data_IF_326876029865
#
_entry.id   IF_326876029865
#
_cell.length_a   1.000
_cell.length_b   1.000
_cell.length_c   1.000
_cell.angle_alpha   90.00
_cell.angle_beta   90.00
_cell.angle_gamma   90.00
#
_symmetry.space_group_name_H-M   'P 1'
#
loop_
_entity.id
_entity.type
_entity.pdbx_description
1 polymer ?
#
# COMPACT_ATOMS: atom_id res chain seq x y z
N UNK A 1 55.73 -29.22 -19.03
CA UNK A 1 54.34 -28.95 -18.99
C UNK A 1 53.47 -28.29 -18.04
N UNK A 2 53.09 -27.29 -18.74
CA UNK A 2 52.41 -26.60 -18.06
C UNK A 2 50.90 -26.73 -17.89
N UNK A 3 50.60 -26.74 -17.07
CA UNK A 3 49.44 -27.47 -16.36
C UNK A 3 48.24 -26.18 -16.10
N UNK A 4 47.29 -26.05 -17.39
CA UNK A 4 46.63 -24.66 -17.80
C UNK A 4 45.33 -25.22 -16.24
N UNK A 5 45.54 -24.46 -15.38
CA UNK A 5 44.11 -24.28 -13.96
C UNK A 5 43.01 -23.56 -14.81
N UNK A 6 42.14 -24.40 -15.02
CA UNK A 6 40.58 -23.70 -15.60
C UNK A 6 39.58 -22.99 -14.79
N UNK A 7 39.66 -21.98 -14.06
CA UNK A 7 38.65 -21.63 -12.97
C UNK A 7 37.56 -22.01 -13.53
N UNK A 8 36.76 -22.96 -12.92
CA UNK A 8 35.20 -23.17 -13.11
C UNK A 8 34.47 -21.94 -12.15
N UNK A 9 33.76 -21.27 -13.12
CA UNK A 9 32.60 -20.07 -12.90
C UNK A 9 31.95 -21.57 -12.60
N UNK A 10 31.26 -21.25 -10.98
CA UNK A 10 30.32 -21.88 -10.65
C UNK A 10 29.20 -19.83 -10.52
N UNK A 11 28.48 -20.42 -11.44
CA UNK A 11 27.55 -19.12 -11.61
C UNK A 11 26.34 -19.58 -10.94
N UNK A 12 26.05 -19.85 -9.24
CA UNK A 12 24.93 -19.90 -8.51
C UNK A 12 23.92 -18.81 -8.55
N UNK A 13 23.29 -19.42 -9.35
CA UNK A 13 22.00 -18.70 -9.91
C UNK A 13 21.23 -19.33 -8.19
N UNK A 14 20.92 -18.31 -7.52
CA UNK A 14 19.72 -18.30 -6.62
C UNK A 14 18.61 -18.52 -7.22
N UNK A 15 17.96 -19.26 -7.70
CA UNK A 15 16.21 -19.19 -7.86
C UNK A 15 15.48 -19.10 -6.78
N UNK A 16 15.06 -17.73 -6.71
CA UNK A 16 14.40 -17.20 -5.08
C UNK A 16 13.06 -18.13 -5.70
N UNK A 17 12.55 -18.97 -5.24
CA UNK A 17 10.99 -19.18 -5.53
C UNK A 17 10.30 -18.27 -5.45
N UNK A 18 10.17 -17.46 -6.32
CA UNK A 18 9.11 -16.57 -6.32
C UNK A 18 8.12 -17.18 -6.25
N UNK A 19 7.16 -17.12 -5.13
CA UNK A 19 5.40 -17.14 -5.12
C UNK A 19 4.79 -16.15 -5.81
N UNK A 20 4.23 -17.73 -6.75
CA UNK A 20 3.68 -17.04 -8.10
C UNK A 20 2.42 -16.66 -7.56
N UNK A 21 2.33 -15.74 -7.88
CA UNK A 21 1.30 -14.44 -7.79
C UNK A 21 0.23 -15.51 -8.26
N UNK A 22 -1.23 -15.13 -7.91
CA UNK A 22 -2.69 -16.07 -8.28
C UNK A 22 -3.28 -15.35 -9.29
N UNK A 23 -3.56 -14.98 -10.55
CA UNK A 23 -4.30 -14.13 -11.47
C UNK A 23 -5.62 -13.66 -11.03
N UNK A 24 -6.25 -15.11 -10.21
CA UNK A 24 -7.66 -15.36 -9.35
C UNK A 24 -8.44 -15.44 -10.91
N UNK A 25 -9.12 -15.38 -11.38
CA UNK A 25 -10.48 -15.11 -9.78
C UNK A 25 -11.15 -16.57 -9.75
N UNK A 26 -10.90 -17.42 -8.15
CA UNK A 26 -11.69 -18.69 -7.66
C UNK A 26 -12.48 -17.49 -7.04
N UNK A 27 -13.47 -16.87 -7.17
CA UNK A 27 -15.30 -16.31 -6.88
C UNK A 27 -15.44 -15.04 -6.29
N UNK A 28 -16.85 -15.00 -5.75
CA UNK A 28 -16.91 -13.29 -4.84
C UNK A 28 -17.01 -13.94 -4.01
N UNK A 29 -16.88 -15.18 -2.88
CA UNK A 29 -17.17 -15.99 -1.68
C UNK A 29 -15.70 -16.11 -0.80
N UNK A 30 -16.25 -16.38 0.03
CA UNK A 30 -15.44 -16.53 0.99
C UNK A 30 -14.46 -17.48 1.39
N UNK A 31 -13.05 -16.69 1.13
CA UNK A 31 -11.56 -17.70 0.95
C UNK A 31 -11.30 -17.44 -0.45
N UNK A 32 -11.71 -16.68 -1.20
CA UNK A 32 -11.35 -16.33 -3.15
C UNK A 32 -10.10 -16.23 -2.78
N UNK A 33 -9.61 -16.30 -3.82
CA UNK A 33 -8.35 -14.76 -4.21
C UNK A 33 -8.20 -14.22 -4.99
N UNK A 34 -7.86 -13.10 -4.17
CA UNK A 34 -7.50 -11.64 -4.78
C UNK A 34 -6.14 -11.59 -6.10
N UNK A 35 -7.43 -11.55 -6.75
CA UNK A 35 -7.13 -11.33 -8.50
C UNK A 35 -6.17 -9.75 -8.81
N UNK A 36 -5.21 -9.45 -8.96
CA UNK A 36 -4.88 -8.39 -9.71
C UNK A 36 -5.87 -7.09 -9.64
N UNK A 37 -5.39 -5.93 -8.89
CA UNK A 37 -5.95 -4.71 -9.12
C UNK A 37 -4.82 -3.31 -8.88
N UNK A 38 -4.82 -2.30 -9.20
CA UNK A 38 -4.17 -1.20 -9.09
C UNK A 38 -5.21 -0.18 -8.54
N UNK A 39 -4.62 0.87 -7.50
CA UNK A 39 -5.19 2.08 -6.51
C UNK A 39 -4.07 2.87 -6.54
N UNK A 40 -4.82 3.98 -7.43
CA UNK A 40 -4.14 5.38 -7.07
C UNK A 40 -3.49 5.41 -4.92
N UNK A 41 -2.65 5.88 -4.73
CA UNK A 41 -2.26 6.01 -3.16
C UNK A 41 -1.40 7.25 -2.95
N UNK A 42 -2.21 8.38 -2.25
CA UNK A 42 -1.44 9.66 -1.39
C UNK A 42 -0.57 9.63 -1.18
N UNK A 43 0.29 8.22 -0.51
CA UNK A 43 1.72 8.06 -0.24
C UNK A 43 3.00 7.83 -1.37
N UNK A 44 2.46 7.39 -2.61
CA UNK A 44 3.18 7.87 -3.18
C UNK A 44 3.60 9.43 -3.50
N UNK A 45 4.33 10.18 -3.43
CA UNK A 45 4.95 11.63 -3.22
C UNK A 45 5.75 11.41 -4.60
N UNK A 46 4.83 11.71 -5.60
CA UNK A 46 5.27 12.38 -6.79
C UNK A 46 5.53 13.56 -7.05
N UNK A 47 6.02 14.57 -8.11
CA UNK A 47 5.51 15.53 -7.60
C UNK A 47 6.38 16.57 -6.79
N UNK A 48 7.14 16.63 -5.77
CA UNK A 48 7.76 16.94 -5.04
C UNK A 48 9.44 17.28 -5.19
N UNK A 49 9.07 17.92 -6.72
CA UNK A 49 10.82 18.20 -7.16
C UNK A 49 11.14 18.65 -6.33
N UNK A 50 11.02 19.59 -5.62
CA UNK A 50 12.13 20.52 -4.60
C UNK A 50 12.38 19.84 -3.42
N UNK A 51 11.72 18.79 -2.65
CA UNK A 51 11.80 18.34 -1.55
C UNK A 51 11.56 18.91 0.03
N UNK A 52 10.37 19.82 -0.58
CA UNK A 52 9.88 20.79 0.57
C UNK A 52 9.01 20.04 1.65
N UNK A 53 8.35 18.96 1.13
CA UNK A 53 7.03 18.22 1.32
C UNK A 53 5.99 18.30 0.91
N UNK A 54 5.76 19.59 -0.26
CA UNK A 54 4.45 20.41 -0.31
C UNK A 54 4.72 19.72 -2.00
N UNK A 55 3.83 19.19 -2.80
CA UNK A 55 3.73 19.31 -4.20
C UNK A 55 2.85 20.87 -4.60
N UNK A 56 3.37 21.37 -5.45
CA UNK A 56 2.71 22.93 -5.47
C UNK A 56 3.51 23.64 -6.44
N UNK A 57 3.17 24.79 -7.00
CA UNK A 57 3.13 25.29 -7.95
C UNK A 57 5.11 25.64 -8.30
N UNK A 58 5.81 25.49 -6.60
CA UNK A 58 7.02 25.60 -7.06
C UNK A 58 7.49 24.39 -7.74
N UNK A 59 7.47 23.21 -7.56
CA UNK A 59 7.98 21.83 -8.42
C UNK A 59 7.83 21.62 -9.48
N UNK A 60 6.32 22.68 -10.29
CA UNK A 60 6.18 22.89 -11.55
C UNK A 60 7.06 23.90 -11.98
N UNK A 61 7.62 25.03 -11.25
CA UNK A 61 8.49 26.05 -12.00
C UNK A 61 10.10 25.24 -11.76
N UNK A 62 10.42 24.05 -10.70
CA UNK A 62 11.65 23.59 -10.80
C UNK A 62 11.46 22.81 -12.09
N UNK A 63 10.50 22.27 -12.71
CA UNK A 63 10.53 21.11 -13.50
C UNK A 63 10.54 21.92 -14.77
N UNK A 64 10.26 22.95 -15.07
CA UNK A 64 10.19 23.99 -16.38
C UNK A 64 11.20 24.52 -16.14
N UNK A 65 12.37 24.47 -15.00
CA UNK A 65 13.42 24.85 -15.45
C UNK A 65 14.65 23.95 -15.57
N UNK A 66 13.94 22.40 -15.65
CA UNK A 66 14.69 21.52 -15.83
C UNK A 66 14.54 21.30 -17.10
N UNK A 67 13.34 21.02 -18.38
CA UNK A 67 12.65 21.09 -19.34
C UNK A 67 13.51 22.16 -19.98
N UNK A 68 13.45 23.01 -19.89
CA UNK A 68 14.56 24.15 -20.62
C UNK A 68 16.20 24.40 -20.66
N UNK A 69 16.27 23.40 -19.69
CA UNK A 69 17.86 23.10 -19.45
C UNK A 69 18.58 24.59 -18.56
N UNK A 70 17.76 25.22 -17.54
CA UNK A 70 18.13 26.10 -16.75
C UNK A 70 19.21 25.13 -16.05
N UNK A 71 18.26 23.97 -15.03
CA UNK A 71 18.93 23.60 -14.03
C UNK A 71 19.07 21.93 -14.58
N UNK A 72 19.73 21.04 -13.78
CA UNK A 72 19.96 19.89 -14.10
C UNK A 72 19.49 18.72 -12.99
N UNK A 73 18.69 18.40 -13.05
CA UNK A 73 17.63 17.07 -11.96
C UNK A 73 18.62 15.99 -11.90
N UNK A 74 18.94 15.84 -10.44
CA UNK A 74 19.35 14.36 -9.69
C UNK A 74 18.43 13.51 -10.22
N UNK A 75 18.81 11.72 -10.05
CA UNK A 75 18.03 10.91 -10.70
C UNK A 75 16.93 10.76 -9.46
N UNK A 76 17.02 11.19 -8.36
CA UNK A 76 15.96 11.66 -7.13
C UNK A 76 14.87 12.49 -7.79
N UNK A 77 15.10 13.55 -8.23
CA UNK A 77 14.34 14.77 -8.78
C UNK A 77 14.19 13.97 -10.11
N UNK A 78 14.62 13.34 -11.12
CA UNK A 78 14.16 12.30 -12.22
C UNK A 78 13.01 11.76 -12.04
N UNK A 79 12.92 10.82 -10.66
CA UNK A 79 12.11 9.96 -10.51
C UNK A 79 10.96 10.93 -9.77
N UNK A 80 11.30 12.12 -8.93
CA UNK A 80 9.77 12.77 -8.44
C UNK A 80 9.24 13.38 -9.74
N UNK A 81 9.79 14.05 -10.76
CA UNK A 81 9.27 14.64 -11.71
C UNK A 81 8.82 13.93 -13.10
N UNK A 82 9.22 12.56 -13.16
CA UNK A 82 8.55 11.86 -14.31
C UNK A 82 7.36 11.64 -13.85
N UNK A 83 6.41 11.87 -14.33
CA UNK A 83 4.12 11.82 -13.70
C UNK A 83 4.03 10.22 -14.40
N UNK A 84 4.49 10.45 -16.01
CA UNK A 84 3.60 9.47 -16.76
C UNK A 84 5.05 8.24 -16.88
N UNK A 85 6.04 7.96 -16.38
CA UNK A 85 6.59 6.86 -16.18
C UNK A 85 7.32 6.25 -17.58
N UNK A 86 7.43 7.52 -18.67
CA UNK A 86 8.39 7.08 -19.60
C UNK A 86 9.67 7.40 -19.95
N UNK A 87 10.56 7.38 -18.77
CA UNK A 87 11.38 7.65 -18.51
C UNK A 87 12.16 9.01 -18.96
N UNK A 88 11.48 10.05 -19.64
CA UNK A 88 11.62 11.43 -19.99
C UNK A 88 11.15 12.23 -18.75
N UNK A 89 11.44 13.58 -18.80
CA UNK A 89 11.06 14.74 -17.91
C UNK A 89 10.93 15.43 -18.87
N UNK A 90 9.61 16.04 -19.30
CA UNK A 90 9.43 16.78 -20.42
C UNK A 90 7.59 17.70 -20.26
N UNK A 91 6.95 18.06 -21.12
CA UNK A 91 6.16 19.04 -21.14
C UNK A 91 4.68 18.26 -20.66
N UNK A 92 4.72 17.09 -20.86
CA UNK A 92 3.48 16.11 -20.31
C UNK A 92 3.96 15.85 -18.69
N UNK A 93 5.08 15.97 -18.18
CA UNK A 93 5.14 15.80 -16.62
C UNK A 93 4.42 16.97 -16.17
N UNK A 94 4.60 18.24 -16.57
CA UNK A 94 4.46 19.86 -16.18
C UNK A 94 2.52 19.42 -16.10
N UNK A 95 2.07 19.08 -17.36
CA UNK A 95 0.40 18.89 -17.55
C UNK A 95 0.22 17.99 -16.21
N UNK A 96 0.91 16.82 -15.76
CA UNK A 96 0.59 16.25 -15.18
C UNK A 96 0.91 16.72 -13.45
N UNK A 97 1.63 17.37 -13.22
CA UNK A 97 2.08 17.94 -12.02
C UNK A 97 1.14 19.39 -11.88
N UNK A 98 0.55 19.74 -12.87
CA UNK A 98 -0.24 21.02 -12.87
C UNK A 98 -1.85 20.26 -12.25
N UNK A 99 -1.78 19.65 -13.32
CA UNK A 99 -3.50 18.42 -12.59
C UNK A 99 -3.30 17.95 -11.51
N UNK A 100 -2.06 17.18 -10.86
CA UNK A 100 -1.22 17.36 -9.28
C UNK A 100 -1.55 18.18 -8.28
N UNK A 101 -1.20 19.39 -8.91
CA UNK A 101 -1.52 20.52 -8.37
C UNK A 101 -3.02 21.43 -7.73
N UNK A 102 -3.65 21.18 -8.69
CA UNK A 102 -4.53 21.29 -8.98
C UNK A 102 -6.12 20.40 -8.69
N UNK A 103 -5.73 18.87 -9.12
CA UNK A 103 -6.28 17.60 -8.56
C UNK A 103 -5.29 16.83 -8.09
N UNK A 104 -4.85 16.56 -7.09
CA UNK A 104 -4.06 15.46 -6.76
C UNK A 104 -4.17 13.96 -7.09
N UNK A 105 -3.96 13.43 -7.98
CA UNK A 105 -3.78 12.32 -8.43
C UNK A 105 -2.49 11.43 -8.12
N UNK A 106 -2.15 10.73 -7.30
CA UNK A 106 -0.95 10.03 -6.40
C UNK A 106 -0.55 9.15 -7.49
N UNK A 107 0.47 8.38 -7.23
CA UNK A 107 1.18 7.16 -7.92
C UNK A 107 0.28 6.67 -7.69
N UNK A 108 0.32 5.09 -8.40
CA UNK A 108 -0.47 4.01 -8.75
C UNK A 108 0.51 2.50 -7.85
N UNK A 109 -0.61 2.19 -6.84
CA UNK A 109 -0.06 1.14 -6.43
C UNK A 109 -0.38 -0.24 -6.26
N UNK A 110 -0.19 -1.01 -7.19
CA UNK A 110 -0.21 -2.18 -7.31
C UNK A 110 -0.11 -3.74 -7.14
N UNK A 111 -1.24 -4.55 -6.99
CA UNK A 111 -1.24 -5.52 -5.86
C UNK A 111 -0.48 -6.42 -6.56
N UNK A 112 -0.21 -7.12 -7.55
CA UNK A 112 0.42 -8.57 -8.35
C UNK A 112 2.01 -7.74 -8.19
N UNK A 113 2.66 -6.78 -8.24
CA UNK A 113 4.10 -6.49 -8.22
C UNK A 113 4.59 -6.10 -6.51
N UNK A 114 3.31 -5.91 -5.99
CA UNK A 114 3.41 -6.02 -4.30
C UNK A 114 3.51 -7.03 -3.71
N UNK A 115 3.20 -7.98 -4.37
CA UNK A 115 2.75 -9.74 -3.62
C UNK A 115 4.01 -10.36 -3.74
N UNK A 116 4.78 -10.74 -1.80
CA UNK A 116 5.71 -11.40 -1.92
C UNK A 116 5.26 -12.33 -0.94
N UNK A 117 4.29 -12.88 -0.68
CA UNK A 117 3.87 -13.77 -0.41
C UNK A 117 3.92 -13.90 1.65
N UNK A 118 4.58 -12.86 2.00
CA UNK A 118 4.84 -12.09 3.28
C UNK A 118 4.14 -11.34 3.84
N UNK A 119 3.64 -10.47 2.84
CA UNK A 119 2.07 -9.29 3.62
C UNK A 119 1.12 -9.71 3.65
N UNK A 120 0.81 -8.80 4.57
CA UNK A 120 -1.35 -9.30 4.70
C UNK A 120 -1.56 -7.69 4.57
N UNK A 121 -3.16 -7.65 4.06
CA UNK A 121 -3.37 -6.49 3.48
C UNK A 121 -5.01 -5.84 4.12
N UNK A 122 -5.12 -5.02 4.78
CA UNK A 122 -6.35 -4.65 5.31
C UNK A 122 -7.02 -3.34 4.87
N UNK A 123 -7.99 -3.65 4.06
CA UNK A 123 -8.80 -2.47 3.80
C UNK A 123 -10.22 -1.90 4.68
N UNK A 124 -9.93 -0.86 4.54
CA UNK A 124 -10.81 0.10 5.49
C UNK A 124 -12.06 1.07 4.77
N UNK A 125 -12.91 0.86 4.61
CA UNK A 125 -14.02 1.59 3.61
C UNK A 125 -14.96 2.38 4.84
N UNK A 126 -14.77 4.01 4.49
CA UNK A 126 -15.99 4.89 4.86
C UNK A 126 -16.93 4.94 3.97
N UNK A 127 -18.17 4.71 4.41
CA UNK A 127 -19.45 4.85 3.84
C UNK A 127 -20.25 3.72 4.03
N UNK A 128 -19.73 1.88 4.22
CA UNK A 128 -20.54 1.51 4.44
C UNK A 128 -21.09 0.97 6.39
N UNK A 129 -22.37 0.54 6.32
CA UNK A 129 -22.92 0.29 7.26
C UNK A 129 -21.68 0.55 8.71
N UNK A 130 -22.01 1.33 9.65
CA UNK A 130 -21.04 1.49 11.28
C UNK A 130 -19.81 1.41 10.74
N UNK A 131 -18.94 1.90 9.12
CA UNK A 131 -17.77 2.42 9.17
C UNK A 131 -17.78 3.66 9.93
N UNK A 132 -18.41 4.55 10.08
CA UNK A 132 -17.99 5.56 10.67
C UNK A 132 -17.23 6.01 11.91
N UNK A 133 -18.16 4.93 12.83
CA UNK A 133 -17.43 4.93 14.25
C UNK A 133 -16.16 4.33 14.25
N UNK A 134 -15.89 3.43 13.54
CA UNK A 134 -14.33 2.41 13.19
C UNK A 134 -13.08 3.37 12.58
N UNK A 135 -13.95 4.67 11.71
CA UNK A 135 -12.95 5.66 10.95
C UNK A 135 -13.35 6.90 11.80
N UNK A 136 -13.66 7.00 12.95
CA UNK A 136 -13.33 8.37 13.43
C UNK A 136 -12.81 7.67 14.79
N UNK A 137 -12.20 6.80 15.20
CA UNK A 137 -11.56 6.13 15.98
C UNK A 137 -10.72 6.86 16.48
N UNK A 138 -10.00 7.55 17.70
CA UNK A 138 -9.17 7.99 18.17
C UNK A 138 -7.95 7.00 18.79
N UNK A 139 -8.09 5.35 18.58
CA UNK A 139 -6.25 4.41 18.58
C UNK A 139 -5.86 4.56 17.50
N UNK A 140 -5.70 5.50 16.73
CA UNK A 140 -4.57 5.01 15.68
C UNK A 140 -3.49 4.57 16.18
N UNK A 141 -2.79 4.97 16.87
CA UNK A 141 -1.34 5.00 17.18
C UNK A 141 -1.21 4.12 18.23
N UNK A 142 -2.47 3.75 19.22
CA UNK A 142 -2.32 1.68 19.27
C UNK A 142 -2.15 0.62 18.11
N UNK A 143 -3.28 1.22 16.81
CA UNK A 143 -3.37 0.38 15.54
C UNK A 143 -1.73 0.32 15.06
N UNK A 144 -0.70 0.75 15.43
CA UNK A 144 0.41 0.87 14.35
C UNK A 144 1.51 0.27 15.32
N UNK A 145 0.99 0.45 16.97
CA UNK A 145 1.68 -0.26 18.19
C UNK A 145 1.69 -1.85 18.31
N UNK A 146 0.14 -2.19 17.93
CA UNK A 146 -0.02 -3.73 18.03
C UNK A 146 0.33 -4.31 16.98
N UNK A 147 0.53 -3.40 15.88
CA UNK A 147 0.64 -4.09 14.21
C UNK A 147 1.86 -5.19 14.14
N UNK A 148 2.19 -6.26 13.54
CA UNK A 148 3.01 -6.71 13.11
C UNK A 148 3.39 -5.93 11.99
N UNK A 149 4.95 -5.92 11.91
CA UNK A 149 5.72 -5.11 10.49
C UNK A 149 5.26 -5.39 9.52
N UNK A 150 4.84 -6.87 9.14
CA UNK A 150 4.20 -6.94 7.52
C UNK A 150 2.86 -7.02 7.27
N UNK A 151 2.03 -5.87 7.83
CA UNK A 151 0.78 -5.40 7.03
C UNK A 151 0.67 -3.84 6.72
N UNK A 152 0.10 -3.94 5.36
CA UNK A 152 -0.19 -2.94 4.88
C UNK A 152 -2.18 -2.33 4.80
N UNK A 153 -2.60 -1.15 5.40
CA UNK A 153 -3.78 -0.60 5.49
C UNK A 153 -3.87 -0.06 4.75
N UNK A 154 -4.87 0.38 3.93
CA UNK A 154 -5.85 0.95 2.82
C UNK A 154 -6.97 1.70 3.21
N UNK A 155 -6.56 3.10 3.32
CA UNK A 155 -7.78 3.78 3.79
C UNK A 155 -8.49 4.24 2.22
N UNK A 156 -10.33 3.78 2.76
CA UNK A 156 -10.93 4.48 1.47
C UNK A 156 -12.00 5.04 1.71
N UNK A 157 -12.77 5.46 0.92
CA UNK A 157 -14.56 6.51 1.03
C UNK A 157 -15.28 5.88 -0.27
N UNK A 158 -16.33 5.38 0.19
CA UNK A 158 -17.44 5.81 -1.09
C UNK A 158 -18.05 6.64 -0.69
N UNK A 159 -17.82 7.80 0.42
CA UNK A 159 -18.61 9.00 0.15
C UNK A 159 -18.54 10.04 -1.08
N UNK A 160 -19.53 10.88 -0.80
CA UNK A 160 -19.18 12.20 -1.99
C UNK A 160 -18.47 12.33 -1.48
N UNK A 161 -17.59 12.94 -0.34
CA UNK A 161 -16.42 13.36 0.58
C UNK A 161 -15.18 12.46 0.38
N UNK A 162 -15.19 11.80 -0.34
CA UNK A 162 -14.19 10.40 -0.76
C UNK A 162 -12.92 11.10 -0.82
N UNK A 163 -12.55 11.84 -1.46
CA UNK A 163 -10.86 12.56 -0.98
C UNK A 163 -10.41 13.28 0.07
N UNK A 164 -11.76 14.31 0.34
CA UNK A 164 -11.47 15.14 1.49
C UNK A 164 -11.45 13.71 3.07
N UNK A 165 -12.61 13.39 3.24
CA UNK A 165 -12.18 12.03 4.33
C UNK A 165 -10.62 11.10 4.28
N UNK A 166 -10.13 10.41 2.77
CA UNK A 166 -9.01 10.25 3.17
C UNK A 166 -7.91 11.15 3.32
N UNK A 167 -7.52 12.60 2.92
CA UNK A 167 -6.56 13.11 3.09
C UNK A 167 -6.73 13.45 4.64
N UNK A 168 -7.79 13.62 5.26
CA UNK A 168 -8.03 13.88 6.57
C UNK A 168 -7.50 12.76 7.83
N UNK A 169 -7.55 11.38 7.37
CA UNK A 169 -7.00 10.58 7.81
C UNK A 169 -5.66 10.38 7.86
N UNK A 170 -4.82 10.87 6.34
CA UNK A 170 -3.29 10.93 6.31
C UNK A 170 -3.13 12.19 7.23
N UNK A 171 -3.71 12.96 7.27
CA UNK A 171 -3.13 13.94 8.23
C UNK A 171 -2.89 13.49 9.92
N UNK A 172 -3.77 12.72 10.06
CA UNK A 172 -3.97 12.22 11.73
C UNK A 172 -3.12 11.42 11.77
N UNK A 173 -2.68 10.26 10.82
CA UNK A 173 -1.38 9.61 10.65
C UNK A 173 -0.21 10.35 10.74
N UNK A 174 0.00 11.28 9.97
CA UNK A 174 1.34 12.13 9.58
C UNK A 174 1.17 12.68 10.92
N UNK A 175 0.61 13.45 12.42
CA UNK A 175 0.52 13.34 13.40
C UNK A 175 1.19 12.56 14.44
N UNK A 176 1.13 11.79 13.97
CA UNK A 176 0.68 10.15 15.02
C UNK A 176 3.12 9.96 14.56
N UNK A 177 3.15 9.64 13.32
CA UNK A 177 4.60 9.46 12.49
C UNK A 177 5.34 10.61 13.45
N UNK A 178 5.44 11.68 13.18
CA UNK A 178 6.05 12.88 13.79
C UNK A 178 6.54 12.07 15.64
N UNK A 179 5.66 11.41 15.95
CA UNK A 179 6.37 10.94 17.37
C UNK A 179 7.10 9.90 17.26
N UNK A 180 7.46 8.91 16.23
CA UNK A 180 8.19 7.91 16.17
C UNK A 180 9.39 7.77 15.33
N UNK A 181 10.31 6.69 15.49
CA UNK A 181 11.73 7.07 14.77
C UNK A 181 11.94 6.80 13.46
N UNK A 182 13.02 7.75 12.65
CA UNK A 182 13.08 7.79 11.44
C UNK A 182 12.33 6.26 10.68
N UNK A 183 13.23 5.41 11.00
CA UNK A 183 13.00 3.89 10.86
C UNK A 183 11.53 3.32 10.79
N UNK A 184 10.43 3.72 11.80
CA UNK A 184 9.32 3.69 12.04
C UNK A 184 8.19 4.43 11.43
N UNK A 185 9.03 5.46 11.42
CA UNK A 185 8.64 6.36 9.99
C UNK A 185 8.58 6.06 8.42
N UNK A 186 9.46 5.76 8.42
CA UNK A 186 10.00 5.25 6.77
C UNK A 186 9.25 3.57 6.41
N UNK A 187 9.19 2.62 7.52
CA UNK A 187 8.01 1.36 7.52
C UNK A 187 6.67 1.66 7.22
N UNK A 188 6.08 2.73 8.43
CA UNK A 188 4.72 2.76 7.89
C UNK A 188 4.36 4.30 6.82
N UNK A 189 4.86 4.33 6.16
CA UNK A 189 4.67 5.50 5.00
C UNK A 189 5.14 4.42 3.69
N UNK A 190 5.59 3.29 4.21
CA UNK A 190 5.06 2.23 3.33
C UNK A 190 4.10 1.52 3.17
N UNK A 191 3.49 1.45 4.16
CA UNK A 191 2.44 0.30 4.89
C UNK A 191 0.62 0.77 5.06
N UNK A 192 0.86 2.23 5.21
CA UNK A 192 -0.47 2.78 5.51
C UNK A 192 -0.30 3.44 3.92
N UNK A 193 -1.74 3.34 3.04
CA UNK A 193 -2.06 3.73 1.77
C UNK A 193 -3.25 4.44 1.97
N UNK A 194 -3.54 5.57 1.20
CA UNK A 194 -4.67 6.41 1.03
C UNK A 194 -5.36 6.63 -0.15
N UNK A 195 -6.53 5.99 -0.25
CA UNK A 195 -6.98 5.60 -1.80
C UNK A 195 -7.75 7.16 -2.10
N UNK A 196 -7.24 8.20 -3.07
CA UNK A 196 -8.29 9.10 -2.83
C UNK A 196 -8.95 8.91 -4.14
N UNK A 197 -9.70 7.81 -4.79
CA UNK A 197 -10.65 7.87 -5.49
C UNK A 197 -11.71 7.34 -4.72
N UNK A 198 -12.98 7.86 -5.35
CA UNK A 198 -14.56 6.89 -4.33
C UNK A 198 -14.19 5.26 -4.64
N UNK A 199 -14.47 4.95 -3.59
CA UNK A 199 -14.28 3.18 -3.80
C UNK A 199 -14.94 2.43 -4.85
N UNK A 200 -16.05 3.44 -5.23
CA UNK A 200 -17.02 2.67 -6.15
C UNK A 200 -16.40 2.77 -7.76
N UNK A 201 -15.45 3.45 -7.73
CA UNK A 201 -14.90 4.04 -9.25
C UNK A 201 -13.68 3.18 -9.51
N UNK A 202 -13.01 1.89 -8.90
CA UNK A 202 -12.35 0.93 -9.17
C UNK A 202 -13.12 -0.09 -9.75
N UNK A 203 -12.23 -1.37 -10.36
CA UNK A 203 -12.99 -2.05 -11.13
C UNK A 203 -13.77 -3.18 -10.51
N UNK A 204 -14.71 -3.74 -11.20
CA UNK A 204 -15.92 -4.35 -10.80
C UNK A 204 -15.44 -5.60 -9.77
N UNK A 205 -14.56 -6.69 -9.81
CA UNK A 205 -14.05 -7.14 -8.80
C UNK A 205 -13.42 -7.01 -7.32
N UNK A 206 -12.83 -5.84 -7.77
CA UNK A 206 -12.42 -4.86 -6.19
C UNK A 206 -13.29 -4.19 -5.60
N UNK A 207 -14.62 -3.85 -6.45
CA UNK A 207 -15.39 -3.23 -5.78
C UNK A 207 -16.70 -3.96 -4.68
N UNK A 208 -16.70 -5.45 -5.44
CA UNK A 208 -17.72 -5.98 -5.05
C UNK A 208 -17.08 -6.69 -3.72
N UNK A 209 -15.92 -6.83 -3.52
CA UNK A 209 -14.98 -7.11 -2.47
C UNK A 209 -14.88 -6.05 -1.35
N UNK A 210 -14.83 -4.98 -1.87
CA UNK A 210 -14.54 -3.87 -0.98
C UNK A 210 -15.82 -3.00 -0.36
N UNK A 211 -15.87 -2.13 -1.43
CA UNK A 211 -17.16 -0.89 -1.25
C UNK A 211 -18.20 -1.34 -0.93
N UNK A 212 -19.01 -2.44 -0.35
CA UNK A 212 -19.76 -2.96 0.39
C UNK A 212 -19.83 -3.01 1.73
N UNK A 213 -18.34 -3.38 2.16
CA UNK A 213 -18.16 -3.68 3.88
C UNK A 213 -17.20 -3.07 4.40
N UNK A 214 -17.33 -2.97 5.41
CA UNK A 214 -16.49 -1.88 6.54
C UNK A 214 -15.43 -2.12 6.45
N UNK A 215 -15.07 -3.25 6.23
CA UNK A 215 -13.53 -3.55 6.55
C UNK A 215 -13.43 -5.24 5.72
N UNK A 216 -12.38 -5.56 4.90
CA UNK A 216 -12.02 -6.82 4.27
C UNK A 216 -10.40 -6.70 4.51
N UNK A 217 -9.75 -7.78 4.00
CA UNK A 217 -8.31 -7.75 4.45
C UNK A 217 -8.22 -9.69 3.06
N UNK A 218 -7.03 -9.33 2.51
CA UNK A 218 -6.24 -10.07 2.12
C UNK A 218 -4.89 -10.79 2.92
N UNK A 219 -5.19 -12.37 3.17
CA UNK A 219 -4.10 -12.66 3.90
C UNK A 219 -2.56 -13.00 3.07
N UNK A 220 -1.79 -13.78 3.59
CA UNK A 220 -0.31 -14.85 3.52
C UNK A 220 -0.58 -15.63 2.15
N UNK A 221 -1.86 -16.05 1.95
CA UNK A 221 -1.76 -16.80 1.04
C UNK A 221 -2.98 -16.47 -0.47
N UNK A 222 -3.36 -15.06 -0.31
CA UNK A 222 -4.17 -14.18 -1.50
C UNK A 222 -5.10 -14.72 -1.20
N UNK A 223 -5.71 -14.72 -0.48
CA UNK A 223 -7.47 -14.91 0.07
C UNK A 223 -7.95 -14.03 0.57
N UNK A 224 -9.11 -13.48 0.15
CA UNK A 224 -9.86 -12.77 0.73
C UNK A 224 -10.75 -13.03 2.17
N UNK A 225 -10.56 -12.12 3.06
CA UNK A 225 -11.18 -12.63 4.36
C UNK A 225 -11.53 -10.81 5.32
N UNK A 226 -13.00 -11.59 5.62
CA UNK A 226 -13.59 -10.91 6.24
C UNK A 226 -13.47 -10.58 8.30
N UNK A 227 -13.38 -9.29 8.09
CA UNK A 227 -13.04 -9.01 9.71
C UNK A 227 -13.78 -9.05 10.69
N UNK A 228 -13.64 -9.66 11.65
CA UNK A 228 -14.42 -9.85 12.43
C UNK A 228 -15.13 -9.42 13.45
N UNK A 229 -15.32 -9.17 15.36
CA UNK A 229 -15.70 -8.57 15.80
C UNK A 229 -14.85 -7.80 16.47
N UNK A 230 -14.88 -6.56 16.10
CA UNK A 230 -13.70 -5.18 16.80
C UNK A 230 -14.06 -4.99 18.15
N UNK A 231 -15.01 -5.32 19.08
CA UNK A 231 -15.78 -4.66 19.91
C UNK A 231 -14.35 -5.60 21.33
N UNK A 232 -14.98 -4.81 22.51
CA UNK A 232 -13.86 -5.39 23.28
C UNK A 232 -14.45 -7.26 23.66
N UNK A 233 -14.10 -8.54 23.82
CA UNK A 233 -15.18 -9.45 23.98
C UNK A 233 -15.25 -9.58 25.47
N UNK A 234 -14.71 -8.66 26.37
CA UNK A 234 -14.98 -9.35 27.55
C UNK A 234 -16.61 -8.78 27.84
N UNK A 235 -17.19 -7.89 27.31
CA UNK A 235 -18.28 -7.03 27.36
C UNK A 235 -19.08 -7.08 26.12
N UNK A 236 -18.58 -7.40 24.97
CA UNK A 236 -19.65 -7.16 24.19
C UNK A 236 -19.78 -5.55 23.48
N UNK A 237 -18.79 -4.92 23.94
CA UNK A 237 -18.90 -3.14 23.14
C UNK A 237 -17.73 -2.81 22.79
N UNK A 238 -18.18 -1.44 22.38
CA UNK A 238 -16.84 -0.66 21.42
C UNK A 238 -17.11 -1.20 20.01
N UNK A 239 -15.85 -0.55 19.54
CA UNK A 239 -15.37 -0.53 18.26
C UNK A 239 -13.91 -0.21 18.08
N UNK A 240 -13.36 -0.83 17.77
CA UNK A 240 -11.63 -0.03 18.02
C UNK A 240 -11.13 -0.71 16.85
N UNK A 241 -10.35 0.31 15.93
CA UNK A 241 -9.84 0.25 15.11
C UNK A 241 -8.28 -0.12 15.12
N UNK A 242 -7.74 -0.39 16.42
CA UNK A 242 -6.14 -0.95 16.76
C UNK A 242 -6.45 -2.48 16.68
N UNK A 243 -8.12 -2.99 16.91
CA UNK A 243 -8.39 -4.71 16.68
C UNK A 243 -8.31 -4.96 15.34
N UNK A 244 -7.80 -4.38 14.54
CA UNK A 244 -7.24 -4.59 13.33
C UNK A 244 -6.11 -5.22 13.28
N UNK A 245 -5.14 -5.06 13.90
CA UNK A 245 -3.86 -5.94 14.47
C UNK A 245 -3.71 -6.72 14.53
N UNK A 246 -4.83 -7.03 15.56
CA UNK A 246 -5.34 -9.01 15.45
C UNK A 246 -5.35 -9.96 14.29
N UNK A 247 -6.55 -9.23 13.19
CA UNK A 247 -6.62 -9.62 12.15
C UNK A 247 -4.95 -10.22 11.32
N UNK A 248 -3.68 -9.43 11.47
CA UNK A 248 -2.82 -9.40 10.93
C UNK A 248 -1.95 -10.56 11.86
N UNK A 249 -1.88 -10.38 12.68
CA UNK A 249 -1.43 -11.04 13.51
C UNK A 249 -1.71 -12.56 13.72
N UNK A 250 -3.17 -12.72 13.80
CA UNK A 250 -3.91 -14.34 13.26
C UNK A 250 -3.53 -14.74 12.13
N UNK A 251 -3.24 -13.89 10.85
CA UNK A 251 -2.68 -14.74 9.78
C UNK A 251 -0.98 -14.70 9.57
N UNK A 252 -0.57 -14.03 10.40
CA UNK A 252 0.90 -15.02 10.50
C UNK A 252 0.78 -16.02 11.42
N UNK A 253 0.05 -16.25 12.39
CA UNK A 253 -0.33 -17.50 13.21
C UNK A 253 -0.46 -18.44 12.31
N UNK A 254 -1.89 -18.21 11.71
CA UNK A 254 -2.50 -19.10 10.68
C UNK A 254 -1.35 -19.60 9.28
N UNK A 255 -0.31 -19.15 8.84
CA UNK A 255 0.27 -19.05 7.80
C UNK A 255 1.23 -19.73 8.40
N UNK A 256 2.07 -19.25 9.68
CA UNK A 256 3.19 -20.33 10.43
C UNK A 256 2.73 -22.10 10.81
N UNK A 257 0.95 -22.11 11.24
CA UNK A 257 0.60 -23.18 11.48
C UNK A 257 0.18 -24.01 10.12
N UNK A 258 0.30 -23.81 9.10
CA UNK A 258 -0.47 -24.19 7.68
C UNK A 258 0.82 -24.34 6.78
N UNK A 259 1.60 -23.39 6.83
CA UNK A 259 2.91 -24.00 5.47
C UNK A 259 3.74 -24.43 6.39
N UNK A 260 3.83 -25.80 5.76
CA UNK A 260 5.05 -26.62 5.90
C UNK A 260 5.73 -26.15 4.58
N UNK A 261 7.05 -25.71 4.77
CA UNK A 261 8.21 -25.64 3.44
C UNK A 261 8.30 -27.09 3.30
N UNK A 262 8.72 -27.47 2.34
CA UNK A 262 9.04 -28.44 1.94
C UNK A 262 10.18 -29.42 2.98
N UNK A 263 9.80 -29.72 3.88
CA UNK A 263 11.07 -30.66 4.56
C UNK A 263 10.96 -32.02 3.84
N UNK A 264 11.96 -32.30 2.91
CA UNK A 264 12.77 -33.77 2.83
C UNK A 264 12.31 -34.42 4.49
N UNK A 265 11.67 -35.72 4.30
CA UNK A 265 11.49 -36.19 5.84
C UNK A 265 12.65 -37.31 5.20
N UNK A 266 13.27 -37.38 5.45
CA UNK A 266 14.29 -38.27 5.48
C UNK A 266 13.77 -39.90 6.23
N UNK A 267 13.07 -40.45 4.97
CA UNK A 267 12.53 -41.96 5.93
C UNK A 267 13.44 -42.37 6.30
#
# INVERSE_FOLDING_TARGET
MIKKILPLFIVLTILSAQIEFNEGPYGSEYFDIAGPFTLVDLNLELGDVNSDNTVNILDIIATVNHVLGYDVFTDAQIAQADLNFDGSVDILDIVALANLVLSPEPGAWDFETQWNGEESYIFFTLGPTSSTTLWNDSYYDDLLEDSPDNVHYFFLSNRTTYFQDVRDVRGEFDVILLGMSEEEQAHWKRHLHYIPDKCDSHGEEFVDAVCGIRSISIDRFQRWREVGYLGNPANFSGTYISYLAHEALYFNYEYGALYEPDEDYDE
#
